data_IF_774235770437
#
_entry.id   IF_774235770437
#
_cell.length_a   1.000
_cell.length_b   1.000
_cell.length_c   1.000
_cell.angle_alpha   90.00
_cell.angle_beta   90.00
_cell.angle_gamma   90.00
#
_symmetry.space_group_name_H-M   'P 1'
#
loop_
_entity.id
_entity.type
_entity.pdbx_description
1 polymer ?
#
# COMPACT_ATOMS: atom_id res chain seq x y z
N UNK A 1 -3.16 -71.09 28.13
CA UNK A 1 -2.58 -70.29 27.04
C UNK A 1 -2.75 -68.74 27.96
N UNK A 2 -2.55 -68.22 28.62
CA UNK A 2 -1.33 -67.03 28.85
C UNK A 2 -1.61 -65.86 28.16
N UNK A 3 -2.30 -65.00 29.22
CA UNK A 3 -0.97 -63.51 29.29
C UNK A 3 -1.27 -62.82 27.65
N UNK A 4 -2.49 -61.60 27.18
CA UNK A 4 -1.98 -60.72 26.43
C UNK A 4 -2.79 -59.62 26.54
N UNK A 5 -3.20 -59.40 27.82
CA UNK A 5 -4.24 -58.52 28.67
C UNK A 5 -4.11 -57.57 29.44
N UNK A 6 -2.42 -57.14 29.37
CA UNK A 6 -1.89 -56.61 30.47
C UNK A 6 -0.23 -55.73 29.61
N UNK A 7 -0.58 -56.16 28.29
CA UNK A 7 1.27 -55.17 27.67
C UNK A 7 0.52 -53.88 26.84
N UNK A 8 -0.86 -53.93 26.39
CA UNK A 8 -1.45 -53.01 25.57
C UNK A 8 -1.57 -51.37 26.26
N UNK A 9 -2.20 -51.60 27.49
CA UNK A 9 -2.80 -50.56 28.26
C UNK A 9 -1.69 -49.72 28.89
N UNK A 10 -0.47 -49.94 28.61
CA UNK A 10 1.46 -49.41 28.93
C UNK A 10 1.57 -48.53 28.16
N UNK A 11 1.23 -48.71 26.61
CA UNK A 11 1.33 -48.28 25.53
C UNK A 11 0.78 -46.51 25.04
N UNK A 12 -0.18 -46.46 25.73
CA UNK A 12 -0.89 -45.49 25.52
C UNK A 12 -0.41 -43.95 26.45
N UNK A 13 0.34 -44.38 27.96
CA UNK A 13 1.05 -43.08 28.09
C UNK A 13 2.14 -42.64 27.83
N UNK A 14 3.21 -42.84 26.88
CA UNK A 14 4.05 -41.78 26.43
C UNK A 14 3.87 -40.74 25.20
N UNK A 15 3.33 -40.27 24.83
CA UNK A 15 2.57 -39.50 23.91
C UNK A 15 2.06 -38.06 24.77
N UNK A 16 2.36 -37.59 25.37
CA UNK A 16 1.91 -36.32 25.60
C UNK A 16 2.94 -35.79 26.62
N UNK A 17 4.54 -35.63 26.11
CA UNK A 17 5.56 -34.52 26.94
C UNK A 17 6.39 -33.91 25.57
N UNK A 18 5.61 -33.86 25.00
CA UNK A 18 6.01 -33.02 23.22
C UNK A 18 5.42 -31.14 23.66
N UNK A 19 5.02 -30.68 24.71
CA UNK A 19 5.57 -29.32 24.92
C UNK A 19 6.67 -28.80 25.06
N UNK A 20 7.34 -28.84 23.56
CA UNK A 20 8.44 -27.92 23.24
C UNK A 20 8.03 -26.12 23.83
N UNK A 21 8.70 -26.41 25.05
CA UNK A 21 9.17 -25.15 26.18
C UNK A 21 9.54 -24.50 24.87
N UNK A 22 8.64 -23.46 24.17
CA UNK A 22 9.55 -22.33 23.28
C UNK A 22 9.58 -21.58 24.04
N UNK A 23 11.16 -21.74 25.12
CA UNK A 23 11.96 -21.16 25.38
C UNK A 23 12.37 -19.97 24.39
N UNK A 24 11.83 -18.51 24.33
CA UNK A 24 12.07 -17.34 23.44
C UNK A 24 13.48 -17.01 24.23
N UNK A 25 14.58 -17.05 23.25
CA UNK A 25 16.04 -16.87 23.73
C UNK A 25 15.85 -15.23 24.09
N UNK A 26 16.43 -15.26 25.16
CA UNK A 26 16.79 -13.60 25.87
C UNK A 26 17.00 -12.60 24.69
N UNK A 27 17.02 -11.51 24.62
CA UNK A 27 16.97 -11.11 23.50
C UNK A 27 18.53 -10.48 23.70
N UNK A 28 19.73 -10.81 23.09
CA UNK A 28 20.88 -10.87 23.53
C UNK A 28 21.18 -9.28 23.48
N UNK A 29 22.30 -8.31 24.65
CA UNK A 29 22.52 -6.86 24.45
C UNK A 29 22.59 -6.44 23.01
N UNK A 30 23.36 -7.15 22.18
CA UNK A 30 23.28 -6.65 20.58
C UNK A 30 22.00 -6.28 20.17
N UNK A 31 21.01 -6.79 20.23
CA UNK A 31 19.71 -6.48 19.94
C UNK A 31 19.28 -5.07 20.03
N UNK A 32 18.54 -4.24 18.94
CA UNK A 32 18.60 -2.88 19.08
C UNK A 32 17.33 -2.45 19.92
N UNK A 33 16.20 -2.99 20.45
CA UNK A 33 15.47 -3.45 21.21
C UNK A 33 15.51 -3.58 22.40
N UNK A 34 17.06 -4.24 23.20
CA UNK A 34 17.03 -4.27 24.50
C UNK A 34 17.41 -3.09 24.89
N UNK A 35 17.37 -2.90 26.62
CA UNK A 35 17.06 -1.96 27.63
C UNK A 35 18.15 -1.07 27.85
N UNK A 36 19.21 -2.23 27.62
CA UNK A 36 20.94 -1.76 27.82
C UNK A 36 21.38 -1.69 26.60
N UNK A 37 20.92 -1.45 25.71
CA UNK A 37 21.63 -1.69 24.38
C UNK A 37 22.46 0.04 24.21
N UNK A 38 23.71 0.09 23.98
CA UNK A 38 24.45 1.70 23.96
C UNK A 38 23.70 1.90 23.56
N UNK A 39 23.11 3.68 23.99
CA UNK A 39 22.25 4.30 22.95
C UNK A 39 23.11 4.76 22.10
N UNK A 40 22.86 5.14 20.71
CA UNK A 40 23.01 5.16 19.66
C UNK A 40 23.33 6.79 19.24
N UNK A 41 25.00 6.93 19.10
CA UNK A 41 25.44 8.53 19.59
C UNK A 41 24.03 9.04 18.28
N UNK A 42 23.46 10.44 19.02
CA UNK A 42 22.78 10.64 18.69
C UNK A 42 22.95 11.43 17.09
N UNK A 43 22.03 10.72 16.43
CA UNK A 43 22.38 11.02 14.94
C UNK A 43 21.97 12.99 14.98
N UNK A 44 22.81 13.61 14.03
CA UNK A 44 22.98 15.34 14.24
C UNK A 44 21.61 15.18 13.32
N UNK A 45 20.92 16.40 14.22
CA UNK A 45 19.37 16.42 13.31
C UNK A 45 19.73 17.03 11.92
N UNK A 46 19.30 16.41 11.16
CA UNK A 46 18.72 16.08 9.72
C UNK A 46 18.75 17.93 9.29
N UNK A 47 19.22 19.20 8.55
CA UNK A 47 19.16 19.80 8.34
C UNK A 47 18.50 20.32 7.02
N UNK A 48 18.05 19.24 6.26
CA UNK A 48 17.34 18.90 5.08
C UNK A 48 15.78 19.24 4.82
N UNK A 49 15.18 20.15 6.26
CA UNK A 49 13.93 20.86 5.77
C UNK A 49 13.77 22.12 6.17
N UNK A 50 14.61 23.12 4.97
CA UNK A 50 14.45 24.87 5.27
C UNK A 50 14.71 25.41 3.56
N UNK A 51 13.22 24.46 2.90
CA UNK A 51 13.40 25.59 1.95
C UNK A 51 12.64 26.57 2.39
N UNK A 52 13.33 27.75 2.14
CA UNK A 52 12.93 29.01 2.26
C UNK A 52 12.04 29.56 1.58
N UNK A 53 11.00 30.55 1.68
CA UNK A 53 10.40 31.21 0.24
C UNK A 53 11.45 32.00 -0.46
N UNK A 54 12.57 32.41 -0.07
CA UNK A 54 13.56 33.01 -0.81
C UNK A 54 14.85 32.07 -1.58
N UNK A 55 14.52 30.70 -1.37
CA UNK A 55 15.32 29.95 -1.92
C UNK A 55 14.30 29.33 -3.36
N UNK A 56 13.47 29.51 -3.39
CA UNK A 56 12.51 29.64 -4.77
C UNK A 56 13.28 30.76 -5.96
N UNK A 57 13.89 29.84 -7.09
CA UNK A 57 14.05 31.29 -8.07
C UNK A 57 13.30 31.73 -9.16
N UNK A 58 13.28 32.86 -9.08
CA UNK A 58 12.21 33.39 -9.02
C UNK A 58 12.17 33.78 -11.00
N UNK A 59 10.74 33.05 -10.94
CA UNK A 59 10.89 32.67 -12.97
C UNK A 59 10.47 33.56 -13.34
N UNK A 60 11.71 34.22 -13.98
CA UNK A 60 11.47 34.96 -15.37
C UNK A 60 10.96 34.66 -17.06
N UNK A 61 10.20 35.77 -16.86
CA UNK A 61 9.49 34.79 -18.26
C UNK A 61 10.93 34.77 -19.60
N UNK A 62 10.80 33.56 -20.09
CA UNK A 62 11.91 33.72 -21.23
C UNK A 62 10.61 33.77 -22.44
N UNK A 63 11.40 35.25 -22.62
CA UNK A 63 11.02 36.23 -24.04
C UNK A 63 11.35 35.52 -25.27
N UNK A 64 10.49 35.37 -26.28
CA UNK A 64 10.70 34.24 -27.24
C UNK A 64 12.02 35.04 -28.57
N UNK A 65 12.92 34.15 -28.39
CA UNK A 65 13.45 34.72 -29.62
C UNK A 65 14.29 33.62 -30.47
N UNK A 66 13.40 33.42 -31.25
CA UNK A 66 14.09 33.09 -32.99
C UNK A 66 14.26 31.71 -33.36
N UNK A 67 14.08 31.21 -34.06
CA UNK A 67 14.19 29.44 -35.16
C UNK A 67 15.32 28.94 -35.17
N UNK A 68 15.44 27.45 -34.56
CA UNK A 68 16.31 26.95 -35.12
C UNK A 68 15.85 25.50 -35.58
N UNK A 69 16.17 25.04 -37.34
CA UNK A 69 15.33 24.17 -37.71
C UNK A 69 15.64 22.65 -36.62
N UNK A 70 15.16 21.64 -36.99
CA UNK A 70 15.71 20.31 -36.65
C UNK A 70 14.25 19.22 -37.15
N UNK A 71 14.23 18.86 -38.53
CA UNK A 71 13.14 17.68 -38.61
C UNK A 71 13.94 16.65 -38.02
N UNK A 72 12.50 15.50 -37.95
CA UNK A 72 12.85 14.46 -37.73
C UNK A 72 12.64 13.45 -36.33
N UNK A 73 10.93 13.56 -35.76
CA UNK A 73 10.74 11.99 -35.35
C UNK A 73 9.30 12.41 -34.97
N UNK A 74 8.40 11.30 -35.60
CA UNK A 74 7.55 10.43 -35.13
C UNK A 74 6.29 11.79 -34.91
N UNK A 75 5.18 11.42 -36.26
CA UNK A 75 3.71 11.67 -35.57
C UNK A 75 3.46 11.58 -34.42
N UNK A 76 3.12 11.82 -33.38
CA UNK A 76 2.39 11.98 -31.72
C UNK A 76 1.44 12.92 -31.97
N UNK A 77 0.46 12.69 -32.84
CA UNK A 77 -0.84 13.51 -33.11
C UNK A 77 -0.68 14.04 -31.20
N UNK A 78 -0.97 14.95 -30.81
CA UNK A 78 -1.70 15.18 -29.52
C UNK A 78 -3.51 15.06 -29.64
N UNK A 79 -4.21 13.92 -29.96
CA UNK A 79 -4.82 13.14 -29.64
C UNK A 79 -5.05 13.75 -28.30
N UNK A 80 -6.22 14.94 -28.52
CA UNK A 80 -6.98 15.42 -27.52
C UNK A 80 -7.46 14.41 -26.51
N UNK A 81 -6.81 14.70 -24.82
CA UNK A 81 -6.65 14.20 -23.98
C UNK A 81 -7.81 13.30 -23.54
N UNK A 82 -7.99 12.12 -24.55
CA UNK A 82 -9.28 11.43 -23.87
C UNK A 82 -8.83 11.04 -22.34
N UNK A 83 -10.00 11.27 -21.73
CA UNK A 83 -10.20 10.71 -19.86
C UNK A 83 -10.04 9.25 -19.80
N UNK A 84 -8.74 8.73 -20.14
CA UNK A 84 -8.87 7.06 -20.00
C UNK A 84 -9.26 6.61 -18.19
N UNK A 85 -10.19 6.02 -18.62
CA UNK A 85 -11.27 5.56 -17.20
C UNK A 85 -11.08 3.80 -17.32
N UNK A 86 -10.92 3.62 -16.58
CA UNK A 86 -10.67 2.17 -15.94
C UNK A 86 -11.70 1.67 -14.99
N UNK A 87 -12.56 0.63 -15.14
CA UNK A 87 -13.45 -0.13 -14.46
C UNK A 87 -12.86 -1.17 -13.48
N UNK A 88 -12.93 -1.05 -12.03
CA UNK A 88 -12.54 -2.15 -10.97
C UNK A 88 -13.60 -2.69 -10.07
N UNK A 89 -13.06 -4.03 -9.84
CA UNK A 89 -14.38 -4.41 -8.48
C UNK A 89 -13.33 -4.91 -7.09
N UNK A 90 -13.64 -4.76 -5.98
CA UNK A 90 -12.73 -4.89 -5.00
C UNK A 90 -13.84 -4.93 -3.79
N UNK A 91 -13.02 -4.70 -2.49
CA UNK A 91 -13.65 -5.02 -1.12
C UNK A 91 -12.76 -3.77 -0.50
N UNK A 92 -13.63 -2.84 0.22
CA UNK A 92 -12.83 -1.77 1.20
C UNK A 92 -12.34 -2.47 2.35
N UNK A 93 -11.37 -2.31 2.45
CA UNK A 93 -10.30 -2.64 3.34
C UNK A 93 -10.44 -1.68 4.24
N UNK A 94 -10.07 0.29 4.05
CA UNK A 94 -10.55 1.14 5.18
C UNK A 94 -10.38 2.35 3.98
N UNK A 95 -11.10 2.73 5.19
CA UNK A 95 -11.69 4.62 4.52
C UNK A 95 -10.54 5.63 5.18
N UNK A 96 -9.99 6.67 4.97
CA UNK A 96 -8.92 7.30 5.46
C UNK A 96 -9.81 8.74 4.91
N UNK A 97 -10.77 9.31 5.64
CA UNK A 97 -11.52 10.48 4.91
C UNK A 97 -10.94 11.67 5.15
N UNK A 98 -9.87 11.89 6.36
CA UNK A 98 -8.87 13.26 6.39
C UNK A 98 -7.79 13.37 5.10
N UNK A 99 -7.74 12.06 4.45
CA UNK A 99 -6.64 12.39 3.62
C UNK A 99 -7.56 12.21 1.98
N UNK A 100 -9.06 11.82 1.94
CA UNK A 100 -9.64 11.70 0.86
C UNK A 100 -9.19 10.25 -0.16
N UNK A 101 -8.55 9.10 1.57
CA UNK A 101 -8.21 8.07 0.54
C UNK A 101 -9.06 6.81 0.68
N UNK A 102 -8.96 5.79 0.05
CA UNK A 102 -9.81 4.55 0.18
C UNK A 102 -8.62 3.37 -0.03
N UNK A 103 -8.95 2.37 0.71
CA UNK A 103 -7.60 1.46 0.41
C UNK A 103 -8.86 0.12 0.36
N UNK A 104 -8.81 -0.33 -0.88
CA UNK A 104 -9.51 -1.31 -1.59
C UNK A 104 -8.77 -2.59 -2.08
N UNK A 105 -9.22 -3.91 -1.61
CA UNK A 105 -8.67 -5.19 -2.26
C UNK A 105 -9.37 -5.50 -3.47
N UNK A 106 -8.66 -4.99 -4.46
CA UNK A 106 -9.24 -4.97 -5.72
C UNK A 106 -9.16 -6.12 -6.62
N UNK A 107 -10.07 -6.67 -7.36
CA UNK A 107 -9.64 -7.86 -8.56
C UNK A 107 -9.04 -7.51 -9.36
N UNK A 108 -8.76 -8.38 -10.48
CA UNK A 108 -7.86 -7.73 -11.64
C UNK A 108 -8.96 -6.87 -12.53
N UNK A 109 -8.18 -5.31 -12.91
CA UNK A 109 -8.55 -4.46 -13.76
C UNK A 109 -7.81 -4.76 -15.09
N UNK A 110 -8.82 -5.17 -16.23
CA UNK A 110 -8.62 -5.07 -17.35
C UNK A 110 -7.55 -4.32 -17.58
N UNK A 111 -6.33 -4.17 -18.32
CA UNK A 111 -5.81 -3.35 -19.12
C UNK A 111 -4.89 -2.60 -18.18
N UNK A 112 -5.32 -2.74 -16.60
CA UNK A 112 -4.86 -1.47 -15.99
C UNK A 112 -3.78 -2.27 -14.68
N UNK A 113 -4.33 -3.12 -14.26
CA UNK A 113 -3.65 -3.78 -13.04
C UNK A 113 -3.91 -4.93 -12.12
N UNK A 114 -3.22 -5.99 -11.73
CA UNK A 114 -3.59 -7.54 -11.42
C UNK A 114 -4.19 -7.17 -9.68
N UNK A 115 -5.15 -8.29 -9.42
CA UNK A 115 -5.43 -8.28 -8.19
C UNK A 115 -4.87 -7.73 -7.14
N UNK A 116 -4.87 -6.82 -6.33
CA UNK A 116 -3.84 -6.58 -5.27
C UNK A 116 -4.78 -5.30 -4.26
N UNK A 117 -4.00 -5.26 -3.22
CA UNK A 117 -4.63 -4.41 -2.03
C UNK A 117 -3.82 -2.51 -2.41
N UNK A 118 -4.35 -2.03 -3.24
CA UNK A 118 -4.19 -0.35 -3.52
C UNK A 118 -5.13 0.85 -2.48
N UNK A 119 -4.30 2.00 -1.96
CA UNK A 119 -4.95 3.28 -1.62
C UNK A 119 -5.06 4.40 -2.67
N UNK A 120 -6.39 4.45 -2.98
CA UNK A 120 -6.93 5.16 -4.13
C UNK A 120 -7.33 6.53 -3.48
N UNK A 121 -6.65 7.42 -4.55
CA UNK A 121 -7.50 8.75 -4.00
C UNK A 121 -9.06 8.73 -4.24
N UNK A 122 -10.20 9.59 -3.99
CA UNK A 122 -11.41 9.50 -4.37
C UNK A 122 -11.29 10.91 -4.52
N UNK A 123 -12.41 11.69 -5.50
CA UNK A 123 -12.61 12.30 -6.19
C UNK A 123 -14.05 12.43 -6.54
N UNK A 124 -15.54 12.91 -5.89
CA UNK A 124 -14.86 13.65 -5.06
C UNK A 124 -14.84 13.41 -3.49
N UNK A 125 -14.62 13.62 -2.30
CA UNK A 125 -14.23 13.01 -1.30
C UNK A 125 -15.38 12.28 -0.29
N UNK A 126 -16.40 13.01 -0.80
CA UNK A 126 -17.79 12.69 -0.52
C UNK A 126 -18.59 10.86 -0.86
N UNK A 127 -17.81 11.05 -1.51
CA UNK A 127 -18.03 9.04 -2.06
C UNK A 127 -17.15 8.48 -1.14
N UNK A 128 -16.87 8.60 -0.36
CA UNK A 128 -16.53 8.07 1.04
C UNK A 128 -17.26 7.82 1.67
N UNK A 129 -18.49 8.85 1.90
CA UNK A 129 -19.99 8.52 2.71
C UNK A 129 -20.37 7.48 2.48
N UNK A 130 -20.68 6.41 3.81
CA UNK A 130 -21.29 5.15 3.77
C UNK A 130 -20.60 4.00 3.36
N UNK A 131 -19.31 4.07 3.08
CA UNK A 131 -18.44 2.98 3.21
C UNK A 131 -17.62 2.40 4.16
N UNK A 132 -17.98 0.90 4.37
CA UNK A 132 -17.37 0.21 5.33
C UNK A 132 -16.30 -0.35 5.00
N UNK A 133 -15.81 -0.97 6.06
CA UNK A 133 -15.01 -2.11 5.97
C UNK A 133 -15.57 -3.37 5.55
N UNK A 134 -15.15 -3.97 4.24
CA UNK A 134 -15.69 -5.26 3.73
C UNK A 134 -16.69 -4.86 3.00
N UNK A 135 -16.89 -3.93 2.66
CA UNK A 135 -18.37 -3.72 1.25
C UNK A 135 -17.52 -4.04 0.16
N UNK A 136 -18.58 -4.71 -0.64
CA UNK A 136 -17.95 -4.82 -1.97
C UNK A 136 -18.37 -3.94 -2.83
N UNK A 137 -17.64 -3.66 -3.72
CA UNK A 137 -17.86 -2.00 -4.10
C UNK A 137 -17.43 -2.29 -6.00
N UNK A 138 -17.71 -1.26 -6.44
CA UNK A 138 -17.42 -1.32 -7.96
C UNK A 138 -17.31 0.03 -8.15
N UNK A 139 -16.11 0.45 -8.97
CA UNK A 139 -15.03 1.62 -9.12
C UNK A 139 -14.97 2.24 -10.10
N UNK A 140 -14.77 3.11 -10.21
CA UNK A 140 -13.94 3.52 -11.80
C UNK A 140 -13.21 4.61 -11.31
N UNK A 141 -11.87 4.48 -12.05
CA UNK A 141 -10.79 5.33 -11.87
C UNK A 141 -10.27 5.94 -12.79
N UNK A 142 -10.11 7.27 -12.87
CA UNK A 142 -9.53 7.70 -13.78
C UNK A 142 -8.24 7.80 -13.88
N UNK A 143 -7.38 7.18 -15.00
CA UNK A 143 -5.78 6.92 -15.38
C UNK A 143 -5.05 7.86 -15.06
N UNK A 144 -5.78 9.37 -15.38
CA UNK A 144 -4.78 10.79 -15.64
C UNK A 144 -4.60 11.19 -14.00
N UNK A 145 -5.48 10.78 -13.25
CA UNK A 145 -5.28 11.40 -11.56
C UNK A 145 -5.46 10.05 -10.51
N UNK A 146 -5.26 9.02 -11.30
CA UNK A 146 -5.09 7.64 -10.28
C UNK A 146 -5.99 7.96 -8.91
N UNK A 147 -7.38 8.84 -9.70
CA UNK A 147 -8.62 8.63 -8.22
C UNK A 147 -9.50 7.80 -9.19
N UNK A 148 -9.78 7.62 -7.97
CA UNK A 148 -11.52 6.94 -8.28
C UNK A 148 -12.74 8.22 -8.41
N UNK A 149 -13.16 8.47 -9.48
CA UNK A 149 -14.40 9.12 -9.54
C UNK A 149 -15.46 9.20 -9.32
N UNK A 150 -16.12 7.47 -9.37
CA UNK A 150 -16.95 6.73 -9.28
C UNK A 150 -17.36 5.50 -8.42
N UNK A 151 -17.63 5.67 -7.47
CA UNK A 151 -17.77 4.38 -6.55
C UNK A 151 -19.39 3.55 -6.31
N UNK A 152 -19.60 2.65 -6.36
CA UNK A 152 -20.62 2.01 -5.80
C UNK A 152 -20.58 0.86 -5.62
N UNK A 153 -21.99 0.93 -4.35
CA UNK A 153 -21.51 -0.41 -3.38
C UNK A 153 -22.55 -1.67 -4.57
N UNK A 154 -21.83 -2.83 -4.47
CA UNK A 154 -22.41 -3.86 -5.05
C UNK A 154 -22.94 -4.46 -3.47
N UNK A 155 -24.41 -5.14 -3.86
CA UNK A 155 -25.39 -5.82 -2.69
C UNK A 155 -24.85 -7.58 -2.45
#
# INVERSE_FOLDING_TARGET
MKSQSKLSLMLVFLILAGCAAYQLEALTVKHPAHPEAAVALERPSSKTLAYAPSDIPSARPVSAMAMGQQEGRGSSTPEAGAQQTVVGEGKVIATVPNASQIVVEHGEIKGFMEAMTMGYRIDPPSLLEGLKFGDKVRFTIDVQKNAIVKIEKLK
#
